data_IF_015684251388
#
_entry.id   IF_015684251388
#
_cell.length_a   1.000
_cell.length_b   1.000
_cell.length_c   1.000
_cell.angle_alpha   90.00
_cell.angle_beta   90.00
_cell.angle_gamma   90.00
#
_symmetry.space_group_name_H-M   'P 1'
#
loop_
_entity.id
_entity.type
_entity.pdbx_description
1 polymer ?
#
# COMPACT_ATOMS: atom_id res chain seq x y z
N UNK A 1 1.74 -10.25 9.15
CA UNK A 1 0.69 -9.77 7.97
C UNK A 1 1.49 -10.89 6.92
N UNK A 2 -0.37 -11.11 6.21
CA UNK A 2 -0.10 -11.36 4.59
C UNK A 2 -0.58 -11.21 3.39
N UNK A 3 -1.20 -9.68 3.54
CA UNK A 3 -1.24 -8.72 2.61
C UNK A 3 -0.50 -7.37 3.26
N UNK A 4 -0.32 -6.20 1.52
CA UNK A 4 0.02 -4.85 2.23
C UNK A 4 -1.15 -4.31 1.22
N UNK A 5 -1.36 -3.66 2.04
CA UNK A 5 -2.52 -2.16 1.16
C UNK A 5 -1.91 -1.12 0.91
N UNK A 6 -1.99 -1.33 -0.71
CA UNK A 6 -1.99 0.74 -1.00
C UNK A 6 -2.67 1.59 -0.68
N UNK A 7 -2.29 2.75 -0.54
CA UNK A 7 -3.32 3.90 -0.18
C UNK A 7 -4.63 3.93 -0.57
N UNK A 8 -5.08 3.70 -2.25
CA UNK A 8 -6.64 3.70 -2.48
C UNK A 8 -7.02 2.52 -1.42
N UNK A 9 -6.40 1.32 -1.52
CA UNK A 9 -7.06 0.22 -1.12
C UNK A 9 -7.14 0.68 0.49
N UNK A 10 -6.45 1.35 1.29
CA UNK A 10 -7.09 1.53 2.43
C UNK A 10 -7.89 2.30 2.77
N UNK A 11 -7.93 3.51 2.18
CA UNK A 11 -8.90 4.53 1.84
C UNK A 11 -10.70 3.52 1.54
N UNK A 12 -10.36 2.45 0.79
CA UNK A 12 -11.57 1.64 0.38
C UNK A 12 -12.03 0.84 1.31
N UNK A 13 -10.84 -0.15 2.27
CA UNK A 13 -10.98 -0.61 3.59
C UNK A 13 -11.85 0.06 4.98
N UNK A 14 -11.35 1.72 4.56
CA UNK A 14 -12.01 2.08 5.40
C UNK A 14 -13.25 2.76 5.30
N UNK A 15 -13.56 2.56 3.60
CA UNK A 15 -15.34 2.47 3.22
C UNK A 15 -16.39 1.76 3.25
N UNK A 16 -15.97 0.08 3.44
CA UNK A 16 -16.23 -0.68 2.96
C UNK A 16 -15.72 -1.98 3.87
N UNK A 17 -15.34 -1.73 5.16
CA UNK A 17 -14.68 -2.45 6.31
C UNK A 17 -15.46 -3.89 6.13
N UNK A 18 -16.42 -3.98 6.32
CA UNK A 18 -17.25 -5.50 6.67
C UNK A 18 -16.77 -6.68 5.05
N UNK A 19 -16.95 -5.57 3.94
CA UNK A 19 -16.85 -5.99 2.87
C UNK A 19 -15.35 -6.53 2.42
N UNK A 20 -14.50 -5.74 3.04
CA UNK A 20 -13.01 -6.03 3.21
C UNK A 20 -12.25 -7.32 3.69
N UNK A 21 -13.00 -7.14 5.38
CA UNK A 21 -12.56 -8.13 6.22
C UNK A 21 -12.93 -9.41 6.14
N UNK A 22 -14.38 -9.33 5.02
CA UNK A 22 -14.31 -10.98 4.61
C UNK A 22 -13.64 -11.74 3.62
N UNK A 23 -12.79 -11.26 3.27
CA UNK A 23 -11.75 -11.46 2.53
C UNK A 23 -10.32 -11.50 3.22
N UNK A 24 -9.91 -10.86 3.88
CA UNK A 24 -9.23 -10.58 4.62
C UNK A 24 -9.06 -9.92 5.99
N UNK A 25 -8.78 -10.31 7.24
CA UNK A 25 -9.35 -9.97 8.65
C UNK A 25 -7.92 -8.08 8.18
N UNK A 26 -8.33 -7.54 9.01
CA UNK A 26 -7.40 -6.27 8.70
C UNK A 26 -6.12 -6.36 9.31
N UNK A 27 -6.10 -7.03 10.59
CA UNK A 27 -4.81 -7.28 11.53
C UNK A 27 -4.07 -8.58 10.58
N UNK A 28 -4.31 -9.15 9.92
CA UNK A 28 -3.72 -10.06 9.05
C UNK A 28 -2.86 -8.90 7.83
N UNK A 29 -3.38 -7.80 7.82
CA UNK A 29 -3.08 -6.65 6.92
C UNK A 29 -1.86 -5.65 7.34
N UNK A 30 -1.12 -5.27 6.50
CA UNK A 30 0.06 -4.14 6.78
C UNK A 30 0.22 -3.16 5.94
N UNK A 31 0.45 -2.19 5.94
CA UNK A 31 0.70 -0.53 5.26
C UNK A 31 2.20 -0.35 5.61
N UNK A 32 2.76 -0.06 4.13
CA UNK A 32 4.18 0.79 4.63
C UNK A 32 3.59 1.92 5.18
N UNK A 33 4.81 2.38 5.80
CA UNK A 33 4.65 3.69 6.59
C UNK A 33 4.62 4.68 5.57
N UNK A 34 4.89 4.83 4.17
CA UNK A 34 4.54 5.22 2.90
C UNK A 34 3.26 5.86 2.52
N UNK A 35 2.20 4.80 2.60
CA UNK A 35 1.11 4.75 2.63
C UNK A 35 0.68 5.39 3.46
N UNK A 36 1.54 5.34 5.50
CA UNK A 36 0.52 6.31 6.09
C UNK A 36 1.04 7.83 6.02
N UNK A 37 2.35 8.15 5.33
CA UNK A 37 2.35 9.17 4.76
C UNK A 37 1.47 9.88 3.88
N UNK A 38 1.02 9.43 2.86
CA UNK A 38 0.07 9.77 2.06
C UNK A 38 -1.16 9.98 2.68
N UNK A 39 -1.86 9.05 3.34
CA UNK A 39 -3.01 9.59 4.11
C UNK A 39 -3.04 10.63 5.13
N UNK A 40 -1.88 10.55 5.43
CA UNK A 40 -1.80 11.95 6.55
C UNK A 40 -2.17 13.17 6.01
N UNK A 41 -1.25 13.14 4.66
CA UNK A 41 -1.15 14.23 4.07
C UNK A 41 -2.62 14.75 3.23
N UNK A 42 -3.65 13.60 2.94
CA UNK A 42 -4.68 13.85 2.41
C UNK A 42 -5.56 14.43 3.50
N UNK A 43 -5.46 14.02 4.76
CA UNK A 43 -5.95 14.24 5.41
C UNK A 43 -5.76 15.55 5.88
N UNK A 44 -4.49 16.39 5.43
CA UNK A 44 -3.93 17.71 6.01
C UNK A 44 -5.40 18.53 4.82
N UNK A 45 -5.04 17.99 3.86
CA UNK A 45 -5.91 18.58 2.19
C UNK A 45 -7.35 18.48 2.75
N UNK A 46 -7.98 18.01 3.66
CA UNK A 46 -9.63 17.73 3.97
C UNK A 46 -9.76 18.55 4.52
N UNK A 47 -11.47 18.87 4.18
CA UNK A 47 -12.31 20.38 4.55
C UNK A 47 -13.30 19.64 5.57
N UNK A 48 -12.86 18.06 6.25
CA UNK A 48 -13.23 17.55 7.05
C UNK A 48 -11.95 16.73 8.03
N UNK A 49 -10.73 17.69 7.98
CA UNK A 49 -9.69 17.33 8.88
C UNK A 49 -9.68 16.39 10.24
N UNK A 50 -11.06 16.42 10.72
CA UNK A 50 -11.03 15.68 12.11
C UNK A 50 -11.62 14.47 11.69
N UNK A 51 -12.61 14.41 11.07
CA UNK A 51 -13.31 13.12 10.53
C UNK A 51 -12.14 12.46 10.00
N UNK A 52 -11.28 13.05 8.86
CA UNK A 52 -10.25 12.47 8.13
C UNK A 52 -9.44 11.65 9.35
N UNK A 53 -8.57 12.20 10.27
CA UNK A 53 -7.19 11.64 11.18
C UNK A 53 -8.49 10.86 11.85
N UNK A 54 -9.90 11.01 12.71
CA UNK A 54 -10.04 9.69 13.33
C UNK A 54 -10.57 8.50 12.53
N UNK A 55 -10.44 8.40 11.16
CA UNK A 55 -10.42 7.23 10.21
C UNK A 55 -8.97 7.14 9.92
N UNK A 56 -8.23 7.72 9.59
CA UNK A 56 -6.49 7.01 9.66
C UNK A 56 -6.42 6.39 10.89
N UNK A 57 -6.21 7.19 11.83
CA UNK A 57 -6.65 6.16 13.31
C UNK A 57 -6.99 5.31 13.81
N UNK A 58 -8.39 4.71 13.26
CA UNK A 58 -8.83 3.68 13.13
C UNK A 58 -8.58 2.71 12.35
N UNK A 59 -8.23 2.66 11.28
CA UNK A 59 -7.41 2.12 10.69
C UNK A 59 -5.97 1.72 11.09
N UNK A 60 -5.09 2.27 11.24
CA UNK A 60 -3.86 2.04 11.53
C UNK A 60 -3.82 0.90 12.98
N UNK A 61 -4.87 1.53 13.36
CA UNK A 61 -5.38 0.63 14.96
C UNK A 61 -5.72 -0.82 14.61
N UNK A 62 -6.15 -0.99 13.21
CA UNK A 62 -6.41 -2.65 12.60
C UNK A 62 -5.53 -3.02 11.69
N UNK A 63 -4.33 -2.30 11.21
CA UNK A 63 -3.71 -2.86 10.33
C UNK A 63 -2.31 -2.86 11.22
N UNK A 64 -1.28 -3.39 10.82
CA UNK A 64 0.04 -3.46 10.92
C UNK A 64 1.39 -2.42 9.50
N UNK A 65 1.08 -0.90 10.76
CA UNK A 65 2.28 0.10 9.93
C UNK A 65 3.75 -0.90 10.15
N UNK A 66 4.51 -0.88 9.12
CA UNK A 66 5.71 -1.43 8.75
C UNK A 66 6.58 -0.53 8.32
N UNK A 67 7.31 -0.16 9.01
CA UNK A 67 8.63 1.11 8.48
C UNK A 67 9.93 0.17 7.69
N UNK A 68 10.08 1.15 6.67
CA UNK A 68 11.36 1.00 5.87
C UNK A 68 12.81 0.42 6.54
N UNK A 69 12.85 -1.04 6.01
CA UNK A 69 14.61 -1.09 6.59
C UNK A 69 15.35 -1.28 5.18
N UNK A 70 16.85 -1.44 5.89
CA UNK A 70 17.54 -1.87 4.78
C UNK A 70 17.02 -2.86 3.45
N UNK A 71 16.47 -3.61 3.94
CA UNK A 71 16.41 -4.60 2.86
C UNK A 71 15.25 -4.27 1.49
N UNK A 72 13.93 -3.74 2.26
CA UNK A 72 13.23 -2.74 1.55
C UNK A 72 14.14 -1.68 0.45
N UNK A 73 15.24 -0.94 1.45
CA UNK A 73 15.97 -0.32 0.39
C UNK A 73 16.91 -0.63 -0.68
N UNK A 74 17.81 -1.86 -0.40
CA UNK A 74 17.84 -3.00 -1.55
C UNK A 74 17.37 -3.34 -2.54
N UNK A 75 16.06 -3.66 -2.41
CA UNK A 75 14.79 -3.75 -2.98
C UNK A 75 14.40 -3.00 -3.87
N UNK A 76 14.30 -1.96 -3.41
CA UNK A 76 13.92 -0.38 -4.11
C UNK A 76 15.21 -0.02 -5.01
N UNK A 77 16.31 -0.02 -4.80
CA UNK A 77 17.48 0.17 -5.78
C UNK A 77 17.45 -0.86 -6.90
N UNK A 78 17.28 -2.15 -7.03
CA UNK A 78 17.23 -3.22 -7.96
C UNK A 78 15.90 -2.80 -8.63
N UNK A 79 14.82 -2.66 -8.57
CA UNK A 79 13.66 -2.90 -8.96
C UNK A 79 13.15 -0.94 -9.98
N UNK A 80 13.98 -0.09 -9.56
CA UNK A 80 14.37 1.03 -10.12
C UNK A 80 14.98 0.97 -11.23
N UNK A 81 16.17 0.44 -11.10
CA UNK A 81 16.88 0.55 -11.81
C UNK A 81 16.43 -0.55 -13.24
N UNK A 82 15.87 -1.99 -12.49
CA UNK A 82 15.16 -2.95 -13.84
C UNK A 82 14.11 -2.03 -14.46
N UNK A 83 13.12 -1.24 -14.00
CA UNK A 83 11.98 -0.54 -14.43
C UNK A 83 12.74 0.68 -15.50
N UNK A 84 13.51 0.84 -15.21
CA UNK A 84 14.21 2.53 -15.77
C UNK A 84 14.97 1.36 -17.27
N UNK A 85 15.61 0.52 -16.96
CA UNK A 85 16.69 -0.41 -17.94
C UNK A 85 15.49 -0.85 -19.43
N UNK A 86 13.95 -0.82 -18.99
CA UNK A 86 12.47 -1.79 -19.84
C UNK A 86 11.99 -0.19 -20.14
N UNK A 87 12.51 1.40 -19.94
CA UNK A 87 11.15 2.23 -19.61
C UNK A 87 9.91 2.21 -19.57
N UNK A 88 9.64 1.59 -18.41
CA UNK A 88 8.53 1.32 -17.36
C UNK A 88 8.71 1.61 -15.70
N UNK A 89 8.65 2.67 -15.81
CA UNK A 89 8.49 3.70 -14.50
C UNK A 89 7.63 3.42 -13.89
N UNK A 90 7.43 2.97 -12.60
CA UNK A 90 6.23 3.25 -11.60
C UNK A 90 6.29 4.81 -10.42
N UNK A 91 5.24 5.14 -10.26
CA UNK A 91 4.71 6.40 -9.35
C UNK A 91 6.09 6.28 -7.86
N UNK A 92 7.23 7.17 -7.65
CA UNK A 92 8.11 7.07 -6.92
C UNK A 92 7.60 6.67 -5.41
N UNK A 93 6.77 6.72 -4.88
CA UNK A 93 5.76 6.19 -3.47
C UNK A 93 5.28 4.51 -4.04
N UNK A 94 4.53 4.47 -5.05
CA UNK A 94 4.44 3.07 -5.64
C UNK A 94 5.63 2.24 -6.02
N UNK A 95 6.68 2.70 -6.02
CA UNK A 95 8.02 2.12 -6.58
C UNK A 95 8.62 1.51 -5.10
N UNK A 96 8.46 2.54 -3.97
CA UNK A 96 8.81 1.92 -2.32
C UNK A 96 7.86 1.30 -1.86
N UNK A 97 6.44 1.28 -2.08
CA UNK A 97 5.45 0.20 -2.07
C UNK A 97 5.73 -0.96 -2.48
N UNK A 98 5.60 -1.60 -3.69
CA UNK A 98 5.98 -2.22 -4.35
C UNK A 98 7.40 -3.15 -4.26
N UNK A 99 8.54 -2.26 -3.62
CA UNK A 99 9.62 -2.84 -3.23
C UNK A 99 9.87 -3.29 -1.56
N UNK A 100 8.69 -2.68 -0.39
CA UNK A 100 8.65 -2.89 0.54
C UNK A 100 7.99 -4.40 0.58
N UNK A 101 6.74 -4.74 -0.36
CA UNK A 101 5.77 -5.76 -0.51
C UNK A 101 6.93 -7.00 -0.78
N UNK A 102 7.88 -6.22 -1.93
CA UNK A 102 8.73 -7.87 -2.31
C UNK A 102 10.02 -8.02 -0.98
N UNK A 103 10.09 -6.91 -0.48
CA UNK A 103 11.13 -7.06 0.86
C UNK A 103 10.48 -8.00 1.80
N UNK A 104 9.24 -7.96 1.94
CA UNK A 104 8.18 -9.22 2.95
C UNK A 104 8.09 -10.09 2.34
N UNK A 105 7.78 -10.26 0.90
CA UNK A 105 7.37 -11.70 0.36
C UNK A 105 6.03 -11.29 0.86
N UNK A 106 5.11 -10.67 0.70
CA UNK A 106 3.78 -10.65 0.59
C UNK A 106 3.17 -9.94 -0.36
N UNK A 107 1.66 -10.23 -0.55
CA UNK A 107 0.88 -9.87 -2.11
C UNK A 107 0.47 -8.55 -1.32
N UNK A 108 0.74 -7.79 -2.64
CA UNK A 108 0.39 -6.02 -2.81
C UNK A 108 -1.35 -6.31 -3.44
N UNK A 109 -2.59 -5.58 -2.16
CA UNK A 109 -3.51 -5.20 -2.64
C UNK A 109 -3.47 -3.85 -2.86
N UNK A 110 -4.13 -3.50 -3.79
CA UNK A 110 -4.08 -2.54 -5.08
C UNK A 110 -5.15 -2.50 -5.94
N UNK A 111 -5.39 -0.83 -6.07
CA UNK A 111 -6.69 -0.48 -7.11
C UNK A 111 -5.33 0.42 -8.75
N UNK A 112 -4.22 -0.03 -8.17
CA UNK A 112 -3.19 0.69 -9.46
C UNK A 112 -2.52 -0.70 -9.70
N UNK A 113 -3.55 -1.84 -10.54
CA UNK A 113 -2.90 -2.93 -10.88
C UNK A 113 -1.73 -2.91 -12.34
N UNK A 114 -2.66 -2.33 -13.20
CA UNK A 114 -1.61 -1.72 -13.90
C UNK A 114 -0.02 -1.51 -14.04
N UNK A 115 0.04 -0.51 -12.66
CA UNK A 115 1.57 0.02 -12.61
C UNK A 115 2.23 -1.18 -11.81
N UNK A 116 1.39 -2.03 -11.01
CA UNK A 116 2.09 -2.78 -10.26
C UNK A 116 2.41 -3.80 -10.67
N UNK A 117 1.62 -4.71 -11.68
CA UNK A 117 1.70 -5.73 -12.93
C UNK A 117 3.35 -5.41 -13.76
N UNK A 118 3.92 -4.40 -13.56
CA UNK A 118 5.35 -3.83 -14.19
C UNK A 118 6.25 -4.22 -13.20
N UNK A 119 6.17 -4.70 -12.00
CA UNK A 119 7.08 -5.10 -11.04
C UNK A 119 7.27 -6.86 -11.02
N UNK A 120 8.34 -7.05 -11.05
CA UNK A 120 8.92 -8.23 -11.37
C UNK A 120 8.86 -9.07 -10.08
N UNK A 121 8.10 -9.85 -9.49
CA UNK A 121 8.16 -10.95 -8.72
C UNK A 121 7.00 -10.76 -7.66
N UNK A 122 6.38 -9.38 -7.94
CA UNK A 122 5.15 -9.10 -7.22
C UNK A 122 4.18 -9.44 -7.61
N UNK A 123 3.45 -10.03 -6.34
CA UNK A 123 2.12 -10.58 -6.52
C UNK A 123 1.11 -9.27 -6.19
N UNK A 124 0.09 -9.23 -7.31
CA UNK A 124 -0.95 -7.74 -6.77
C UNK A 124 -2.08 -8.59 -7.34
N UNK A 125 -3.12 -7.81 -6.71
CA UNK A 125 -4.07 -8.25 -6.89
C UNK A 125 -5.31 -6.93 -6.40
N UNK A 126 -6.32 -6.86 -6.92
CA UNK A 126 -7.54 -6.04 -6.14
C UNK A 126 -8.72 -6.66 -6.11
N UNK A 127 -9.40 -6.02 -5.03
CA UNK A 127 -10.10 -6.16 -4.07
C UNK A 127 -11.65 -5.53 -4.53
N UNK A 128 -11.24 -4.34 -5.21
CA UNK A 128 -12.51 -3.38 -5.49
C UNK A 128 -13.65 -4.03 -6.41
N UNK A 129 -14.89 -4.33 -6.00
CA UNK A 129 -15.61 -4.54 -6.99
C UNK A 129 -16.06 -3.33 -7.33
N UNK A 130 -16.56 -2.84 -8.54
CA UNK A 130 -17.43 -1.17 -8.57
C UNK A 130 -18.28 -1.56 -8.44
#
# INVERSE_FOLDING_TARGET
>A
MRAMLDTNTCIYAMKRREGFEARLPLRECGISIIVLGELEWGACLSDRKRDSLAAIHDIVGAVQVVELDAEVARRYGQLRAHLRSIGQPIGPNDLWIAAHALARDVQLITHNLAEFQRVPGLTAETWMTG
#
